data_IF_574597477544
#
_entry.id   IF_574597477544
#
_cell.length_a   1.000
_cell.length_b   1.000
_cell.length_c   1.000
_cell.angle_alpha   90.00
_cell.angle_beta   90.00
_cell.angle_gamma   90.00
#
_symmetry.space_group_name_H-M   'P 1'
#
loop_
_entity.id
_entity.type
_entity.pdbx_description
1 polymer ?
#
# COMPACT_ATOMS: atom_id res chain seq x y z
N UNK A 1 39.42 85.85 -42.65
CA UNK A 1 38.50 86.13 -41.58
C UNK A 1 37.64 85.25 -41.66
N UNK A 2 37.37 84.52 -40.48
CA UNK A 2 36.38 83.75 -40.24
C UNK A 2 34.99 83.35 -40.68
N UNK A 3 34.92 82.27 -41.26
CA UNK A 3 33.18 81.82 -41.31
C UNK A 3 32.80 80.42 -40.88
N UNK A 4 32.89 80.37 -39.03
CA UNK A 4 32.28 78.87 -38.53
C UNK A 4 31.14 78.37 -39.29
N UNK A 5 31.46 77.19 -39.84
CA UNK A 5 30.16 76.26 -40.37
C UNK A 5 30.01 75.17 -38.87
N UNK A 6 28.88 74.96 -38.83
CA UNK A 6 27.95 74.17 -37.77
C UNK A 6 28.01 72.71 -38.13
N UNK A 7 28.52 71.73 -37.72
CA UNK A 7 28.46 70.20 -38.05
C UNK A 7 27.95 69.66 -36.79
N UNK A 8 26.95 68.97 -37.29
CA UNK A 8 25.45 68.51 -36.89
C UNK A 8 26.25 66.87 -36.69
N UNK A 9 25.64 66.23 -35.22
CA UNK A 9 26.38 65.25 -35.01
C UNK A 9 24.64 63.76 -35.05
N UNK A 10 25.42 63.15 -36.49
CA UNK A 10 24.04 61.92 -36.59
C UNK A 10 24.80 60.56 -35.47
N UNK A 11 23.79 60.31 -34.28
CA UNK A 11 24.13 59.37 -33.74
C UNK A 11 23.66 57.88 -34.99
N UNK A 12 24.29 57.06 -34.69
CA UNK A 12 23.98 55.66 -35.25
C UNK A 12 23.29 54.67 -34.33
N UNK A 13 22.34 54.44 -34.29
CA UNK A 13 21.66 53.30 -33.16
C UNK A 13 21.82 52.43 -33.26
N UNK A 14 22.52 51.22 -32.81
CA UNK A 14 23.08 49.62 -32.97
C UNK A 14 22.05 48.96 -32.63
N UNK A 15 21.10 48.13 -33.46
CA UNK A 15 20.21 47.20 -33.04
C UNK A 15 21.00 45.88 -32.13
N UNK A 16 20.80 45.90 -31.29
CA UNK A 16 20.88 44.59 -30.61
C UNK A 16 19.86 43.63 -30.91
N UNK A 17 20.28 42.63 -31.78
CA UNK A 17 19.27 41.51 -31.87
C UNK A 17 19.52 40.60 -30.52
N UNK A 18 18.32 40.55 -29.72
CA UNK A 18 17.71 39.59 -28.69
C UNK A 18 18.19 38.45 -28.96
N UNK A 19 18.78 37.02 -29.07
CA UNK A 19 18.26 35.83 -29.37
C UNK A 19 18.04 35.53 -28.03
N UNK A 20 16.27 34.87 -28.59
CA UNK A 20 15.20 34.41 -27.27
C UNK A 20 15.85 33.00 -26.21
N UNK A 21 15.41 33.37 -25.26
CA UNK A 21 16.14 32.52 -24.31
C UNK A 21 15.91 30.72 -24.26
N UNK A 22 16.96 30.44 -23.82
CA UNK A 22 15.98 28.68 -24.00
C UNK A 22 15.38 28.42 -23.14
N UNK A 23 14.27 27.53 -24.23
CA UNK A 23 13.14 27.05 -23.06
C UNK A 23 13.62 26.38 -22.15
N UNK A 24 13.16 26.69 -20.12
CA UNK A 24 13.32 26.04 -19.37
C UNK A 24 13.36 24.27 -19.35
N UNK A 25 14.37 23.84 -19.45
CA UNK A 25 14.42 22.65 -19.27
C UNK A 25 13.40 21.62 -18.54
N UNK A 26 12.41 20.81 -19.27
CA UNK A 26 11.21 20.27 -18.68
C UNK A 26 11.83 19.43 -17.62
N UNK A 27 11.34 19.72 -16.09
CA UNK A 27 11.76 19.28 -14.79
C UNK A 27 11.59 17.70 -15.20
N UNK A 28 12.89 16.72 -14.83
CA UNK A 28 12.68 14.98 -14.80
C UNK A 28 11.14 15.28 -13.53
N UNK A 29 10.53 14.03 -13.99
CA UNK A 29 9.53 13.68 -12.92
C UNK A 29 10.43 13.11 -11.67
N UNK A 30 9.70 13.87 -10.71
CA UNK A 30 9.98 13.32 -9.36
C UNK A 30 10.23 11.70 -9.01
N UNK A 31 10.96 11.61 -8.91
CA UNK A 31 11.37 10.32 -8.01
C UNK A 31 9.87 9.63 -7.56
N UNK A 32 9.34 8.34 -7.28
CA UNK A 32 8.21 7.69 -6.61
C UNK A 32 8.57 8.17 -5.31
N UNK A 33 7.90 9.03 -4.45
CA UNK A 33 8.01 8.57 -2.98
C UNK A 33 6.86 7.47 -2.77
N UNK A 34 7.00 6.46 -1.51
CA UNK A 34 6.18 5.54 -0.87
C UNK A 34 5.89 6.80 0.57
N UNK A 35 3.92 6.09 0.16
CA UNK A 35 3.26 6.73 1.15
C UNK A 35 3.40 6.33 2.63
N UNK A 36 4.03 7.30 3.53
CA UNK A 36 3.96 7.06 5.16
C UNK A 36 2.38 7.55 5.13
N UNK A 37 2.81 6.29 6.44
CA UNK A 37 0.60 6.43 7.27
C UNK A 37 0.95 5.73 8.55
N UNK A 38 2.35 6.02 9.20
CA UNK A 38 2.29 5.40 10.73
C UNK A 38 3.58 5.65 10.72
N UNK A 39 3.94 5.84 12.59
CA UNK A 39 5.40 5.84 12.94
C UNK A 39 5.62 4.38 13.94
N UNK A 40 6.94 3.85 14.02
CA UNK A 40 7.13 3.16 15.30
C UNK A 40 7.25 3.77 16.67
N UNK A 41 6.80 3.24 17.50
CA UNK A 41 7.07 3.97 18.92
C UNK A 41 7.62 2.41 19.92
N UNK A 42 8.77 3.11 20.38
CA UNK A 42 9.21 2.58 21.41
C UNK A 42 7.98 2.21 22.98
N UNK A 43 8.48 1.02 23.31
CA UNK A 43 7.31 0.32 24.07
C UNK A 43 8.22 -0.93 25.16
N UNK A 44 7.82 -0.66 26.59
CA UNK A 44 8.17 -1.29 27.46
C UNK A 44 7.43 -2.13 28.10
N UNK A 45 6.62 -2.95 27.22
CA UNK A 45 5.25 -4.09 28.49
C UNK A 45 5.77 -5.15 28.42
N UNK A 46 5.63 -5.49 29.55
CA UNK A 46 5.43 -6.96 30.11
C UNK A 46 4.27 -7.68 30.30
N UNK A 47 3.36 -8.88 29.72
CA UNK A 47 2.76 -9.28 29.98
C UNK A 47 3.21 -10.84 30.88
N UNK A 48 2.37 -11.00 31.79
CA UNK A 48 2.88 -12.17 32.88
C UNK A 48 1.49 -12.91 32.88
N UNK A 49 1.49 -14.67 33.33
CA UNK A 49 0.42 -14.97 33.39
C UNK A 49 -0.28 -14.56 35.00
N UNK A 50 -1.55 -14.35 35.02
CA UNK A 50 -2.63 -13.89 36.47
C UNK A 50 -2.18 -15.77 37.41
N UNK A 51 -1.88 -15.60 38.77
CA UNK A 51 -2.14 -16.91 39.76
C UNK A 51 -4.24 -16.58 39.72
N UNK A 52 -4.74 -15.59 39.98
CA UNK A 52 -6.01 -15.28 40.06
C UNK A 52 -6.80 -15.13 38.81
N UNK A 53 -6.03 -15.24 37.90
CA UNK A 53 -6.84 -15.57 36.54
C UNK A 53 -6.77 -16.27 35.74
N UNK A 54 -7.26 -17.17 34.58
CA UNK A 54 -6.82 -17.61 33.59
C UNK A 54 -6.56 -16.63 32.01
N UNK A 55 -6.97 -15.64 32.24
CA UNK A 55 -6.59 -14.34 31.23
C UNK A 55 -5.66 -13.52 31.99
N UNK A 56 -5.08 -12.48 31.27
CA UNK A 56 -4.38 -11.68 31.58
C UNK A 56 -4.32 -10.60 30.15
N UNK A 57 -5.03 -9.34 30.52
CA UNK A 57 -4.76 -8.39 29.10
C UNK A 57 -4.07 -6.99 29.57
N UNK A 58 -3.64 -6.72 28.39
CA UNK A 58 -2.43 -5.27 28.37
C UNK A 58 -3.50 -4.57 27.31
N UNK A 59 -3.24 -3.52 27.52
CA UNK A 59 -3.94 -2.53 25.98
C UNK A 59 -2.72 -1.69 25.62
N UNK A 60 -2.58 -1.71 24.46
CA UNK A 60 -1.44 -0.90 23.59
C UNK A 60 -2.42 0.18 23.22
N UNK A 61 -2.62 1.80 23.08
CA UNK A 61 -3.37 2.90 22.81
C UNK A 61 -2.44 3.71 22.70
N UNK A 62 -2.62 4.35 21.32
CA UNK A 62 -2.50 6.17 20.73
C UNK A 62 -3.86 6.51 20.40
N UNK A 63 -4.24 7.66 20.83
CA UNK A 63 -5.30 7.84 20.57
C UNK A 63 -5.65 8.52 19.05
N UNK A 64 -6.16 8.51 18.14
CA UNK A 64 -6.50 9.09 16.75
C UNK A 64 -5.72 8.03 16.03
N UNK A 65 -4.58 7.09 16.30
CA UNK A 65 -4.29 6.50 15.10
C UNK A 65 -5.37 5.32 14.44
N UNK A 66 -5.04 5.13 12.74
CA UNK A 66 -6.14 4.35 12.23
C UNK A 66 -6.07 2.93 12.60
N UNK A 67 -4.31 2.31 12.93
CA UNK A 67 -4.06 0.97 13.40
C UNK A 67 -3.04 1.37 14.49
N UNK A 68 -3.24 -0.19 14.87
CA UNK A 68 -2.01 -0.76 16.27
C UNK A 68 -1.65 -1.90 15.56
N UNK A 69 0.03 -1.95 15.22
CA UNK A 69 0.53 -2.98 15.12
C UNK A 69 1.23 -3.32 16.66
N UNK A 70 1.72 -4.51 16.86
CA UNK A 70 2.45 -4.87 18.10
C UNK A 70 3.54 -5.57 17.57
N UNK A 71 4.42 -5.40 18.38
CA UNK A 71 5.89 -6.22 18.06
C UNK A 71 6.13 -7.19 19.19
N UNK A 72 6.27 -8.52 18.89
CA UNK A 72 6.80 -9.47 20.63
C UNK A 72 8.05 -9.57 20.01
N UNK A 73 9.12 -9.51 21.06
CA UNK A 73 10.03 -9.61 21.43
C UNK A 73 10.43 -11.00 21.88
N UNK A 74 9.69 -11.34 22.49
CA UNK A 74 9.49 -12.31 23.39
C UNK A 74 7.98 -12.95 23.28
N UNK A 75 7.44 -14.18 23.22
CA UNK A 75 6.74 -14.90 23.36
C UNK A 75 7.05 -16.42 23.57
N UNK A 76 7.19 -16.63 25.50
CA UNK A 76 7.64 -17.77 25.98
C UNK A 76 6.36 -18.14 26.57
N UNK A 77 5.30 -18.73 25.84
CA UNK A 77 4.10 -19.62 26.45
C UNK A 77 4.30 -20.76 26.97
N UNK A 78 3.75 -21.40 27.76
CA UNK A 78 3.21 -22.66 28.40
C UNK A 78 2.72 -23.53 27.33
N UNK A 79 2.17 -24.62 27.08
CA UNK A 79 2.27 -25.41 26.14
C UNK A 79 0.67 -26.13 26.66
N UNK A 80 0.10 -25.34 25.50
CA UNK A 80 -1.22 -24.82 25.28
C UNK A 80 -1.75 -23.56 25.54
N UNK A 81 -1.11 -22.87 26.28
CA UNK A 81 -1.42 -21.55 26.46
C UNK A 81 -1.43 -20.79 24.62
N UNK A 82 -1.93 -19.24 25.12
CA UNK A 82 -1.53 -18.69 23.52
C UNK A 82 -1.39 -16.62 24.36
N UNK A 83 -1.61 -16.04 23.23
CA UNK A 83 -1.69 -14.77 23.01
C UNK A 83 -2.97 -14.21 21.81
N UNK A 84 -3.25 -13.28 22.17
CA UNK A 84 -4.34 -13.12 21.60
C UNK A 84 -4.07 -11.32 20.72
N UNK A 85 -4.09 -11.12 20.03
CA UNK A 85 -3.86 -9.45 19.85
C UNK A 85 -5.29 -8.78 19.16
N UNK A 86 -6.24 -8.28 20.19
CA UNK A 86 -7.42 -8.07 19.32
C UNK A 86 -7.75 -6.03 19.48
N UNK A 87 -8.60 -5.57 18.68
CA UNK A 87 -9.28 -4.61 18.53
C UNK A 87 -10.62 -4.86 20.20
N UNK A 88 -10.98 -3.62 20.43
CA UNK A 88 -11.59 -3.40 21.72
C UNK A 88 -13.09 -4.25 21.42
N UNK A 89 -13.17 -4.18 20.03
CA UNK A 89 -14.83 -5.07 20.14
C UNK A 89 -14.76 -6.75 19.53
N UNK A 90 -13.49 -7.58 19.67
CA UNK A 90 -13.39 -8.78 18.96
C UNK A 90 -13.48 -8.70 17.69
N UNK A 91 -13.77 -7.69 17.05
CA UNK A 91 -14.28 -7.83 15.77
C UNK A 91 -12.97 -8.30 14.84
N UNK A 92 -11.80 -7.97 15.05
CA UNK A 92 -10.41 -8.58 13.97
C UNK A 92 -9.58 -9.13 15.62
N UNK A 93 -9.30 -10.16 15.49
CA UNK A 93 -8.37 -11.18 16.42
C UNK A 93 -7.24 -11.87 16.27
N UNK A 94 -6.50 -11.69 16.16
CA UNK A 94 -4.97 -12.71 15.83
C UNK A 94 -4.40 -13.63 16.97
N UNK A 95 -4.80 -14.62 16.86
CA UNK A 95 -4.32 -15.97 17.69
C UNK A 95 -3.04 -16.21 17.23
N UNK A 96 -1.72 -16.88 18.60
CA UNK A 96 -0.52 -17.06 18.56
C UNK A 96 -0.37 -18.13 19.82
N UNK A 97 0.25 -18.85 19.37
CA UNK A 97 0.76 -20.39 20.79
C UNK A 97 2.04 -20.49 20.93
N UNK A 98 3.12 -19.28 19.63
CA UNK A 98 4.29 -19.29 19.83
C UNK A 98 4.86 -18.39 18.96
N UNK A 99 5.75 -18.18 18.97
CA UNK A 99 6.83 -17.74 18.19
C UNK A 99 6.87 -18.62 16.82
N UNK A 100 7.25 -17.27 15.95
CA UNK A 100 7.65 -18.57 14.62
C UNK A 100 9.14 -19.12 14.78
N UNK A 101 9.12 -20.11 14.04
CA UNK A 101 10.15 -21.46 14.09
C UNK A 101 9.94 -21.77 15.77
N UNK A 102 8.95 -21.43 16.70
CA UNK A 102 9.11 -21.85 18.00
C UNK A 102 7.96 -21.61 18.79
N UNK A 103 7.05 -22.69 18.53
CA UNK A 103 5.96 -23.11 18.74
C UNK A 103 4.82 -22.09 18.44
N UNK A 104 4.95 -21.73 17.10
CA UNK A 104 3.82 -21.40 16.15
C UNK A 104 2.71 -22.45 15.70
N UNK A 105 1.42 -22.88 16.00
CA UNK A 105 1.18 -23.96 15.39
C UNK A 105 -0.10 -23.71 13.98
N UNK A 106 -0.07 -24.78 13.22
CA UNK A 106 -1.44 -24.69 12.04
C UNK A 106 -2.41 -24.43 12.28
N UNK A 107 -3.14 -23.10 11.91
CA UNK A 107 -4.24 -22.24 12.06
C UNK A 107 -4.06 -21.28 13.10
N UNK A 108 -2.62 -21.03 12.97
CA UNK A 108 -2.55 -19.72 14.27
C UNK A 108 -2.56 -18.28 13.15
N UNK A 109 -2.53 -17.21 13.55
CA UNK A 109 -2.72 -16.30 12.61
C UNK A 109 -1.21 -15.88 11.77
N UNK A 110 -1.47 -14.98 10.53
CA UNK A 110 0.02 -14.38 9.71
C UNK A 110 0.30 -13.54 10.88
N UNK A 111 1.82 -13.66 10.92
CA UNK A 111 3.00 -12.57 11.23
C UNK A 111 3.61 -12.26 10.30
N UNK A 112 4.56 -10.89 10.70
CA UNK A 112 5.24 -9.93 9.99
C UNK A 112 6.78 -10.08 10.65
N UNK A 113 8.25 -10.10 9.99
CA UNK A 113 9.69 -9.85 10.47
C UNK A 113 9.54 -9.11 10.31
N UNK A 114 10.55 -8.17 10.84
CA UNK A 114 11.15 -6.60 10.89
C UNK A 114 12.96 -6.61 10.78
N UNK A 115 13.14 -7.60 10.96
CA UNK A 115 14.88 -7.60 10.82
C UNK A 115 15.81 -7.76 12.31
N UNK A 116 14.92 -7.57 13.54
CA UNK A 116 14.78 -7.18 15.07
C UNK A 116 14.30 -8.52 15.05
N UNK A 117 15.24 -9.02 16.56
CA UNK A 117 14.66 -10.62 17.08
C UNK A 117 13.00 -10.20 17.31
N UNK A 118 12.45 -11.04 17.07
CA UNK A 118 10.83 -11.20 17.38
C UNK A 118 10.24 -11.03 16.16
N UNK A 119 8.89 -11.22 16.15
CA UNK A 119 7.99 -10.92 14.87
C UNK A 119 6.63 -9.73 15.48
N UNK A 120 5.82 -9.34 14.72
CA UNK A 120 4.92 -8.65 14.77
C UNK A 120 3.45 -9.42 14.13
N UNK A 121 2.48 -9.00 15.34
CA UNK A 121 1.33 -9.67 15.28
C UNK A 121 0.52 -8.54 13.78
N UNK A 122 -0.05 -9.27 13.21
CA UNK A 122 -1.09 -8.35 12.36
C UNK A 122 -2.21 -7.17 12.76
N UNK A 123 -1.51 -6.02 12.54
CA UNK A 123 -1.92 -5.01 12.46
C UNK A 123 -3.99 -4.95 13.23
N UNK A 124 -4.13 -4.41 14.20
CA UNK A 124 -5.45 -4.42 14.71
C UNK A 124 -6.13 -3.06 13.73
N UNK A 125 -7.45 -2.43 13.07
CA UNK A 125 -7.27 -1.23 12.80
C UNK A 125 -8.11 -0.74 13.91
N UNK A 126 -8.05 0.84 14.27
CA UNK A 126 -7.98 1.63 15.20
C UNK A 126 -7.43 2.27 16.16
N UNK A 127 -7.34 2.75 17.53
CA UNK A 127 -6.53 3.29 17.63
C UNK A 127 -6.11 2.49 19.32
N UNK A 128 -6.25 1.26 19.52
CA UNK A 128 -6.59 0.70 20.67
C UNK A 128 -5.86 -1.34 19.61
N UNK A 129 -5.10 -1.30 20.61
CA UNK A 129 -4.74 -3.03 20.31
C UNK A 129 -4.87 -3.67 21.98
N UNK A 130 -5.34 -4.44 22.39
CA UNK A 130 -5.89 -5.62 23.39
C UNK A 130 -4.88 -7.01 23.03
N UNK A 131 -3.91 -7.12 24.12
CA UNK A 131 -2.57 -8.24 23.71
C UNK A 131 -2.88 -9.14 25.03
N UNK A 132 -3.93 -10.19 24.98
CA UNK A 132 -4.08 -10.89 26.03
C UNK A 132 -3.43 -12.38 25.99
N UNK A 133 -3.15 -12.53 27.25
CA UNK A 133 -2.30 -13.64 27.33
C UNK A 133 -3.40 -14.88 27.80
N UNK A 134 -3.87 -15.49 27.55
CA UNK A 134 -5.02 -16.90 27.56
C UNK A 134 -4.09 -18.05 28.12
N UNK A 135 -4.52 -18.63 29.41
CA UNK A 135 -4.03 -19.67 29.83
C UNK A 135 -5.01 -21.10 30.23
N UNK A 136 -5.14 -22.24 29.05
CA UNK A 136 -5.84 -23.27 29.05
C UNK A 136 -5.79 -24.19 30.13
N UNK A 137 -4.71 -24.16 31.10
CA UNK A 137 -4.27 -24.82 32.57
C UNK A 137 -3.51 -24.32 33.51
N UNK A 138 -3.64 -24.96 34.86
CA UNK A 138 -2.47 -24.32 35.72
C UNK A 138 -1.28 -24.99 35.74
N UNK A 139 -0.76 -25.32 34.46
CA UNK A 139 0.04 -26.56 34.07
C UNK A 139 0.87 -25.31 33.47
N UNK A 140 0.26 -23.71 33.29
CA UNK A 140 1.31 -22.76 33.04
C UNK A 140 1.18 -21.88 34.45
N UNK A 141 0.95 -22.24 35.39
CA UNK A 141 1.01 -21.55 36.85
C UNK A 141 2.56 -22.12 37.08
N UNK A 142 2.89 -23.04 36.95
CA UNK A 142 4.17 -23.68 37.49
C UNK A 142 6.19 -23.03 36.28
N UNK A 143 5.38 -22.14 35.30
CA UNK A 143 6.34 -21.23 34.95
C UNK A 143 6.67 -20.32 35.57
N UNK A 144 5.38 -19.50 36.12
CA UNK A 144 5.43 -18.34 36.96
C UNK A 144 5.94 -18.18 38.23
N UNK A 145 6.86 -19.20 38.41
CA UNK A 145 7.68 -19.71 39.75
C UNK A 145 8.96 -19.06 39.32
N UNK A 146 9.07 -18.54 38.24
CA UNK A 146 10.69 -18.74 37.09
C UNK A 146 11.30 -17.18 37.03
N UNK A 147 10.23 -16.03 37.22
CA UNK A 147 10.35 -14.98 37.90
C UNK A 147 10.76 -13.76 36.22
N UNK A 148 9.94 -14.55 35.13
CA UNK A 148 10.16 -13.64 34.00
C UNK A 148 8.54 -13.59 33.45
N UNK A 149 8.86 -12.41 32.48
CA UNK A 149 7.26 -12.41 31.71
C UNK A 149 7.36 -13.31 30.46
N UNK A 150 6.31 -13.72 30.33
CA UNK A 150 5.94 -14.61 28.93
C UNK A 150 5.41 -13.85 27.76
N UNK A 151 5.53 -12.61 27.57
CA UNK A 151 4.92 -11.79 26.47
C UNK A 151 5.86 -10.85 26.81
N UNK A 152 7.10 -10.08 26.11
CA UNK A 152 7.20 -8.97 26.01
C UNK A 152 7.33 -8.21 24.75
N UNK A 153 6.86 -6.77 24.56
CA UNK A 153 6.38 -6.16 23.52
C UNK A 153 7.72 -5.09 23.57
N UNK A 154 8.71 -4.66 22.97
CA UNK A 154 9.36 -3.79 22.94
C UNK A 154 9.35 -2.47 22.23
N UNK A 155 8.00 -3.15 21.17
CA UNK A 155 7.76 -1.62 20.25
C UNK A 155 6.16 -1.71 19.50
N UNK A 156 5.65 -0.93 18.84
CA UNK A 156 4.37 -1.33 18.44
C UNK A 156 4.64 0.02 17.16
N UNK A 157 3.79 -0.43 16.23
CA UNK A 157 3.39 0.64 15.15
C UNK A 157 2.26 1.09 15.44
N UNK A 158 1.61 2.15 14.99
CA UNK A 158 0.56 3.32 14.87
C UNK A 158 0.22 4.19 13.65
N UNK A 159 -0.73 3.92 13.39
CA UNK A 159 -1.16 4.66 12.11
C UNK A 159 -1.46 6.09 12.77
N UNK A 160 -1.02 7.39 11.41
CA UNK A 160 -1.05 8.18 11.43
C UNK A 160 -2.64 8.93 11.62
N UNK A 161 -3.13 10.09 12.38
CA UNK A 161 -3.99 10.52 11.71
C UNK A 161 -4.58 11.24 10.76
N UNK A 162 -5.00 12.25 10.51
CA UNK A 162 -4.88 13.19 9.50
C UNK A 162 -4.13 13.88 8.72
N UNK A 163 -3.96 14.72 10.55
CA UNK A 163 -2.97 15.83 10.43
C UNK A 163 -1.71 15.39 10.30
N UNK A 164 -1.29 14.19 10.67
CA UNK A 164 -0.06 13.76 10.77
C UNK A 164 0.21 13.01 9.29
N UNK A 165 -0.98 12.92 8.94
CA UNK A 165 -0.86 11.82 7.19
C UNK A 165 -0.64 13.00 6.33
N UNK A 166 -1.34 14.53 6.35
CA UNK A 166 -1.13 15.45 5.39
C UNK A 166 0.23 15.97 5.52
N UNK A 167 0.40 15.85 7.01
CA UNK A 167 2.05 16.59 7.44
C UNK A 167 3.45 16.15 6.80
N UNK A 168 3.11 13.94 6.52
CA UNK A 168 4.13 13.37 5.95
C UNK A 168 3.86 13.27 4.61
N UNK A 169 2.91 13.63 4.22
CA UNK A 169 3.22 13.62 2.51
C UNK A 169 2.91 14.47 1.66
N UNK A 170 3.37 15.25 1.54
CA UNK A 170 3.85 17.06 1.17
C UNK A 170 4.01 16.72 -0.24
N UNK A 171 3.56 15.40 -0.84
CA UNK A 171 3.92 15.12 -2.13
C UNK A 171 2.73 16.25 -3.90
N UNK A 172 3.05 15.96 -4.78
CA UNK A 172 2.59 16.26 -5.80
C UNK A 172 1.22 16.28 -6.14
N UNK A 173 -0.06 16.69 -5.93
CA UNK A 173 -1.20 16.86 -6.01
C UNK A 173 -1.51 15.82 -7.42
N UNK A 174 -1.74 14.23 -7.37
CA UNK A 174 -2.48 13.53 -8.26
C UNK A 174 -3.63 13.70 -8.56
N UNK A 175 -4.45 14.23 -7.61
CA UNK A 175 -5.73 14.82 -8.13
C UNK A 175 -6.08 16.03 -9.07
N UNK A 176 -6.59 15.87 -9.76
CA UNK A 176 -6.64 16.80 -10.79
C UNK A 176 -8.09 17.58 -10.92
N UNK A 177 -8.23 18.47 -10.55
CA UNK A 177 -9.92 19.45 -10.34
C UNK A 177 -10.23 18.74 -8.90
N UNK A 178 -11.52 18.29 -8.91
CA UNK A 178 -12.36 17.77 -8.40
C UNK A 178 -12.35 16.05 -8.08
N UNK A 179 -12.14 15.79 -6.99
CA UNK A 179 -11.64 14.32 -6.54
C UNK A 179 -12.72 13.70 -7.31
N UNK A 180 -12.40 12.75 -8.19
CA UNK A 180 -13.62 11.77 -9.16
C UNK A 180 -13.61 10.53 -8.34
N UNK A 181 -12.43 9.91 -7.51
CA UNK A 181 -12.08 8.71 -6.38
C UNK A 181 -13.66 8.44 -6.02
N UNK A 182 -14.33 7.56 -5.61
CA UNK A 182 -15.02 6.91 -4.89
C UNK A 182 -15.03 5.66 -4.45
N UNK A 183 -15.62 5.61 -3.26
CA UNK A 183 -15.39 4.14 -3.02
C UNK A 183 -15.99 2.94 -3.92
N UNK A 184 -14.86 1.90 -4.17
CA UNK A 184 -15.73 0.84 -4.66
C UNK A 184 -17.07 0.81 -4.23
N UNK A 185 -17.75 0.26 -3.33
CA UNK A 185 -19.33 -0.08 -3.54
C UNK A 185 -20.18 1.19 -4.25
N UNK A 186 -19.23 2.23 -4.63
CA UNK A 186 -20.44 3.25 -5.03
C UNK A 186 -20.66 2.89 -6.46
N UNK A 187 -20.20 2.12 -7.04
CA UNK A 187 -20.21 1.34 -8.59
C UNK A 187 -20.85 0.14 -8.90
N UNK A 188 -21.19 -0.18 -7.64
CA UNK A 188 -21.51 -2.28 -7.47
C UNK A 188 -22.78 -2.19 -8.68
N UNK A 189 -23.51 -0.92 -8.38
CA UNK A 189 -24.95 -1.20 -9.54
C UNK A 189 -24.41 -0.54 -11.02
N UNK A 190 -23.92 0.30 -10.92
CA UNK A 190 -23.67 1.16 -12.19
C UNK A 190 -22.64 0.62 -12.99
N UNK A 191 -21.46 0.05 -12.30
CA UNK A 191 -20.11 -0.93 -12.87
C UNK A 191 -20.02 -1.84 -12.63
N UNK A 192 -20.74 -2.75 -12.28
CA UNK A 192 -20.76 -4.00 -11.61
C UNK A 192 -19.92 -5.13 -11.79
N UNK A 193 -19.25 -4.87 -13.27
CA UNK A 193 -18.25 -5.67 -13.96
C UNK A 193 -16.50 -4.91 -13.38
N UNK A 194 -16.15 -3.70 -12.94
CA UNK A 194 -15.35 -3.15 -12.54
C UNK A 194 -14.78 -3.27 -11.14
N UNK A 195 -16.30 -2.89 -10.49
CA UNK A 195 -16.70 -2.94 -8.85
C UNK A 195 -16.18 -5.05 -8.70
N UNK A 196 -16.42 -5.70 -9.35
CA UNK A 196 -16.33 -6.99 -9.34
C UNK A 196 -14.60 -7.44 -9.40
N UNK A 197 -14.16 -7.10 -10.43
CA UNK A 197 -13.00 -6.59 -10.87
C UNK A 197 -11.69 -6.11 -9.88
N UNK A 198 -12.55 -5.45 -9.06
CA UNK A 198 -11.74 -4.66 -8.21
C UNK A 198 -11.34 -5.59 -6.45
N UNK A 199 -11.94 -6.74 -6.38
CA UNK A 199 -11.46 -7.31 -4.84
C UNK A 199 -10.22 -8.06 -5.10
N UNK A 200 -9.43 -8.69 -5.96
CA UNK A 200 -8.01 -8.85 -5.71
C UNK A 200 -6.94 -8.12 -5.74
N UNK A 201 -7.32 -6.59 -5.43
CA UNK A 201 -6.94 -5.54 -4.62
C UNK A 201 -6.50 -5.32 -3.49
N UNK A 202 -5.53 -4.95 -2.81
CA UNK A 202 -5.19 -4.95 -1.54
C UNK A 202 -4.51 -3.73 -1.25
N UNK A 203 -4.90 -3.44 0.53
CA UNK A 203 -3.96 -2.39 0.69
C UNK A 203 -2.58 -3.16 1.18
N UNK A 204 -1.39 -2.52 0.96
CA UNK A 204 -0.15 -2.84 1.66
C UNK A 204 0.28 -2.37 2.60
N UNK A 205 0.42 -2.64 4.18
CA UNK A 205 1.32 -2.37 4.86
C UNK A 205 2.54 -2.85 5.25
N UNK A 206 3.54 -1.89 5.07
CA UNK A 206 5.13 -2.18 4.79
C UNK A 206 5.34 -1.86 5.26
N UNK A 207 6.29 -2.23 6.32
CA UNK A 207 6.89 -2.03 7.54
C UNK A 207 6.57 -1.57 9.09
N UNK A 208 5.06 -1.84 8.90
CA UNK A 208 4.19 -0.63 9.88
C UNK A 208 4.35 0.62 9.93
N UNK A 209 4.69 1.32 8.32
CA UNK A 209 4.95 2.67 8.67
C UNK A 209 4.38 3.32 7.17
N UNK A 210 4.32 2.32 6.34
CA UNK A 210 4.61 2.59 4.70
C UNK A 210 3.75 2.13 4.36
N UNK A 211 2.83 3.11 3.37
CA UNK A 211 1.43 2.10 2.31
C UNK A 211 1.59 1.98 1.05
N UNK A 212 1.25 1.10 -0.39
CA UNK A 212 1.19 1.11 -1.44
C UNK A 212 -0.06 0.19 -1.58
N UNK A 213 -0.74 -0.09 -3.16
CA UNK A 213 -1.62 -1.16 -3.41
C UNK A 213 -0.51 -2.27 -3.68
N UNK A 214 -1.40 -3.54 -3.77
CA UNK A 214 -1.04 -4.76 -4.73
C UNK A 214 -1.80 -5.16 -5.03
N UNK A 215 -2.05 -6.57 -5.72
CA UNK A 215 -2.79 -7.16 -6.69
C UNK A 215 -2.57 -8.51 -6.60
N UNK A 216 -3.58 -9.51 -6.67
CA UNK A 216 -3.27 -11.16 -6.95
C UNK A 216 -2.98 -11.33 -8.67
N UNK A 217 -2.02 -11.50 -9.11
CA UNK A 217 -1.92 -11.70 -10.21
C UNK A 217 -1.69 -13.37 -10.67
N UNK A 218 -2.54 -13.59 -12.02
CA UNK A 218 -2.80 -14.83 -12.25
C UNK A 218 -3.43 -15.90 -10.99
N UNK A 219 -3.05 -16.97 -11.49
CA UNK A 219 -3.70 -18.16 -10.83
C UNK A 219 -2.59 -18.74 -9.60
N UNK A 220 -1.38 -18.14 -9.41
CA UNK A 220 -0.66 -18.82 -8.79
C UNK A 220 -0.44 -17.61 -7.48
N UNK A 221 0.35 -18.30 -6.75
CA UNK A 221 0.28 -17.27 -5.20
C UNK A 221 1.04 -16.63 -5.20
N UNK A 222 1.09 -15.31 -6.11
CA UNK A 222 1.64 -14.08 -6.53
C UNK A 222 1.01 -12.67 -6.34
N UNK A 223 1.41 -11.56 -5.84
CA UNK A 223 0.87 -10.45 -5.84
C UNK A 223 1.90 -10.07 -6.64
N UNK A 224 1.56 -8.67 -7.38
CA UNK A 224 2.07 -7.67 -8.16
C UNK A 224 1.63 -6.27 -7.38
N UNK A 225 3.03 -5.75 -7.21
CA UNK A 225 3.17 -3.82 -6.36
C UNK A 225 4.27 -3.18 -7.45
N UNK A 226 4.66 -2.10 -6.81
CA UNK A 226 5.79 -1.50 -7.35
C UNK A 226 6.69 -2.07 -6.42
N UNK A 227 8.25 -1.55 -7.38
CA UNK A 227 9.83 -1.66 -6.56
C UNK A 227 9.86 -0.63 -5.46
N UNK A 228 9.36 0.11 -5.57
CA UNK A 228 9.39 1.48 -4.97
C UNK A 228 8.74 1.21 -3.56
N UNK A 229 8.07 0.70 -3.66
CA UNK A 229 7.22 0.34 -1.79
C UNK A 229 8.02 -1.16 -1.36
N UNK A 230 8.45 -2.13 -2.49
CA UNK A 230 9.26 -3.19 -1.70
C UNK A 230 9.96 -3.95 -2.79
N UNK A 231 11.66 -4.12 -2.61
CA UNK A 231 12.07 -4.43 -3.37
C UNK A 231 13.22 -5.23 -2.75
N UNK A 232 13.29 -5.90 -1.82
CA UNK A 232 14.00 -6.21 -0.85
C UNK A 232 13.28 -7.71 -0.20
N UNK A 233 13.63 -8.58 0.19
CA UNK A 233 13.45 -9.97 0.72
C UNK A 233 12.53 -9.73 1.96
N UNK A 234 13.68 -8.61 3.02
CA UNK A 234 13.28 -8.24 4.24
C UNK A 234 11.57 -7.45 4.16
N UNK A 235 11.64 -6.59 3.49
CA UNK A 235 10.65 -5.70 3.26
C UNK A 235 9.45 -6.64 2.39
N UNK A 236 9.19 -7.83 1.99
CA UNK A 236 8.32 -8.57 1.36
C UNK A 236 7.68 -9.44 3.19
N UNK A 237 8.93 -9.66 3.32
CA UNK A 237 8.20 -10.15 5.00
C UNK A 237 8.02 -9.33 6.09
N UNK A 238 8.21 -8.11 5.91
CA UNK A 238 7.69 -7.03 7.10
C UNK A 238 6.60 -6.26 6.62
N UNK A 239 6.00 -7.20 5.38
CA UNK A 239 4.67 -6.19 4.54
C UNK A 239 3.42 -7.13 5.05
N UNK A 240 2.05 -6.31 5.45
CA UNK A 240 1.02 -7.18 5.47
C UNK A 240 0.31 -6.83 3.97
N UNK A 241 0.18 -7.60 3.27
CA UNK A 241 -1.23 -7.68 2.28
C UNK A 241 -2.66 -7.51 2.90
N UNK A 242 -3.46 -6.54 2.52
CA UNK A 242 -4.79 -6.54 3.20
C UNK A 242 -5.70 -6.52 2.44
N UNK A 243 -6.71 -7.63 2.63
CA UNK A 243 -7.92 -7.52 1.28
C UNK A 243 -9.09 -7.20 1.81
N UNK A 244 -9.94 -7.07 0.79
CA UNK A 244 -11.39 -6.42 1.56
C UNK A 244 -11.26 -5.49 2.23
N UNK A 245 -10.38 -4.40 1.95
CA UNK A 245 -10.47 -3.23 3.16
C UNK A 245 -10.76 -2.07 2.20
N UNK A 246 -12.53 -2.13 2.11
CA UNK A 246 -13.58 -1.51 1.59
C UNK A 246 -14.32 -1.17 2.05
N UNK A 247 -15.20 0.25 2.17
CA UNK A 247 -16.51 0.51 2.94
C UNK A 247 -17.79 0.01 2.44
N UNK A 248 -18.19 -0.41 3.32
CA UNK A 248 -19.56 -1.61 3.22
C UNK A 248 -20.73 -0.53 2.56
N UNK A 249 -21.03 0.69 2.78
CA UNK A 249 -21.66 1.81 1.83
C UNK A 249 -20.79 3.37 1.63
N UNK A 250 -21.57 3.06 0.26
CA UNK A 250 -20.99 4.65 -0.74
C UNK A 250 -20.80 5.72 0.24
N UNK A 251 -19.20 6.25 0.82
CA UNK A 251 -19.04 7.11 1.54
C UNK A 251 -19.42 7.06 2.55
N UNK A 252 -19.49 6.24 3.50
CA UNK A 252 -19.69 5.48 4.58
C UNK A 252 -19.04 5.42 5.32
N UNK A 253 -17.70 5.77 5.11
CA UNK A 253 -15.91 5.64 5.90
C UNK A 253 -16.17 4.54 7.06
N UNK A 254 -16.86 3.29 6.19
CA UNK A 254 -17.13 1.80 7.12
C UNK A 254 -16.54 1.22 6.54
N UNK A 255 -15.13 0.63 6.78
CA UNK A 255 -14.68 -0.54 5.88
C UNK A 255 -14.75 -2.22 6.46
N UNK A 256 -15.08 -3.06 5.63
CA UNK A 256 -15.10 -4.40 6.61
C UNK A 256 -13.69 -4.41 6.81
N UNK A 257 -13.70 -5.54 8.31
CA UNK A 257 -12.61 -6.41 8.38
C UNK A 257 -11.88 -6.95 7.14
N UNK A 258 -10.97 -6.18 6.98
CA UNK A 258 -10.10 -6.77 6.00
C UNK A 258 -9.75 -8.24 6.13
N UNK A 259 -9.30 -9.18 5.51
CA UNK A 259 -8.60 -10.23 5.40
C UNK A 259 -6.95 -10.06 5.13
N UNK A 260 -6.09 -10.21 6.43
CA UNK A 260 -4.80 -9.72 6.14
C UNK A 260 -3.63 -11.06 6.19
N UNK A 261 -3.08 -10.92 4.72
CA UNK A 261 -1.84 -12.24 4.88
C UNK A 261 -0.48 -11.93 4.89
N UNK A 262 0.54 -12.31 5.52
CA UNK A 262 1.97 -11.35 5.31
C UNK A 262 2.65 -11.75 4.11
N UNK A 263 3.38 -10.94 3.04
CA UNK A 263 4.51 -11.57 2.44
C UNK A 263 5.51 -12.38 3.16
N UNK A 264 5.49 -13.53 1.87
CA UNK A 264 6.72 -14.68 2.11
C UNK A 264 7.69 -14.59 1.63
N UNK A 265 7.92 -14.80 0.16
CA UNK A 265 9.03 -14.58 -0.74
C UNK A 265 9.02 -13.72 -1.68
N UNK A 266 9.87 -12.58 -1.76
CA UNK A 266 10.46 -11.83 -3.04
C UNK A 266 10.59 -13.09 -4.21
N UNK A 267 9.93 -12.94 -5.20
CA UNK A 267 9.83 -13.96 -6.49
C UNK A 267 10.57 -12.89 -7.24
N UNK A 268 10.86 -11.80 -7.60
CA UNK A 268 11.14 -11.14 -8.90
C UNK A 268 10.78 -9.25 -8.67
N UNK A 269 11.96 -8.52 -8.65
CA UNK A 269 11.52 -6.81 -8.78
C UNK A 269 12.37 -6.88 -10.08
N UNK A 270 12.15 -5.41 -9.69
CA UNK A 270 13.12 -4.59 -11.07
C UNK A 270 12.89 -2.81 -10.62
N UNK A 271 13.95 -2.32 -10.78
CA UNK A 271 13.80 -0.96 -10.35
C UNK A 271 13.75 -0.13 -11.56
N UNK A 272 14.22 -0.55 -12.92
CA UNK A 272 13.85 -0.05 -14.05
C UNK A 272 12.53 0.10 -14.19
N UNK A 273 11.92 -1.10 -14.13
CA UNK A 273 9.90 -1.34 -14.96
C UNK A 273 9.49 -0.91 -13.29
N UNK A 274 9.74 -0.47 -12.51
CA UNK A 274 9.36 0.21 -11.10
C UNK A 274 8.03 -1.32 -10.84
N UNK A 275 8.63 -2.53 -10.60
CA UNK A 275 7.75 -3.83 -10.08
C UNK A 275 8.38 -4.59 -9.43
N UNK A 276 7.58 -4.98 -8.22
CA UNK A 276 7.71 -6.30 -7.34
C UNK A 276 6.61 -7.13 -7.32
N UNK A 277 6.63 -8.69 -7.86
CA UNK A 277 6.24 -9.76 -7.46
C UNK A 277 6.87 -10.64 -6.58
N UNK A 278 6.13 -11.08 -5.55
CA UNK A 278 6.42 -11.85 -4.26
C UNK A 278 5.28 -12.59 -4.09
N UNK A 279 5.23 -13.77 -3.31
CA UNK A 279 4.28 -14.98 -2.41
C UNK A 279 3.86 -14.39 -0.97
N UNK A 280 2.78 -14.62 -0.90
CA UNK A 280 2.15 -14.66 0.47
C UNK A 280 2.16 -15.76 1.33
N UNK A 281 1.83 -15.90 2.52
CA UNK A 281 1.55 -16.69 3.22
C UNK A 281 -0.14 -17.03 3.81
N UNK A 282 -0.61 -18.42 4.17
CA UNK A 282 -1.59 -18.53 4.01
C UNK A 282 -2.43 -17.98 2.73
N UNK A 283 -1.86 -18.07 1.37
CA UNK A 283 -2.55 -17.94 0.46
C UNK A 283 -3.93 -18.41 0.25
N UNK A 284 -4.43 -19.52 0.37
CA UNK A 284 -5.92 -20.06 0.60
C UNK A 284 -7.06 -19.23 1.39
N UNK A 285 -6.56 -18.37 2.40
CA UNK A 285 -7.56 -17.25 2.99
C UNK A 285 -8.33 -16.30 1.94
N UNK A 286 -6.97 -15.50 1.03
CA UNK A 286 -7.59 -14.75 0.12
C UNK A 286 -8.15 -15.50 -1.29
N UNK A 287 -7.89 -16.64 -1.52
CA UNK A 287 -8.59 -17.34 -2.82
C UNK A 287 -9.55 -16.76 -3.09
N UNK A 288 -10.15 -16.64 -2.65
CA UNK A 288 -11.86 -15.94 -2.57
C UNK A 288 -12.18 -14.57 -3.67
N UNK A 289 -11.26 -13.97 -3.29
CA UNK A 289 -11.20 -12.46 -3.67
C UNK A 289 -10.50 -12.70 -5.65
N UNK A 290 -10.48 -13.53 -5.83
CA UNK A 290 -10.05 -13.88 -7.72
C UNK A 290 -8.64 -13.36 -7.65
N UNK A 291 -8.56 -13.44 -9.11
CA UNK A 291 -7.33 -12.72 -9.74
C UNK A 291 -7.57 -12.15 -10.82
N UNK A 292 -6.15 -11.23 -11.54
CA UNK A 292 -6.27 -10.65 -12.43
C UNK A 292 -5.21 -11.05 -13.15
N UNK A 293 -5.52 -10.55 -14.78
CA UNK A 293 -4.61 -11.23 -15.77
C UNK A 293 -3.88 -10.12 -16.15
N UNK A 294 -2.93 -10.42 -16.96
CA UNK A 294 -2.15 -9.18 -17.55
C UNK A 294 -2.78 -9.31 -18.86
N UNK A 295 -2.57 -8.25 -19.57
CA UNK A 295 -2.61 -8.16 -20.67
C UNK A 295 -1.20 -7.63 -21.93
N UNK A 296 -0.68 -8.56 -22.23
CA UNK A 296 0.65 -8.24 -22.50
C UNK A 296 1.10 -7.07 -24.13
N UNK A 297 0.08 -6.45 -24.04
CA UNK A 297 0.49 -5.64 -25.65
C UNK A 297 0.52 -4.23 -25.22
N UNK A 298 0.85 -3.00 -26.18
CA UNK A 298 0.83 -1.89 -26.19
C UNK A 298 -0.34 -1.15 -25.71
N UNK A 299 -0.75 -0.53 -24.95
CA UNK A 299 -2.19 0.68 -24.79
C UNK A 299 -2.59 1.48 -26.06
N UNK A 300 -3.24 1.30 -26.29
CA UNK A 300 -3.81 2.65 -27.92
C UNK A 300 -4.58 3.83 -26.77
N UNK A 301 -4.06 4.86 -27.43
CA UNK A 301 -4.65 5.91 -27.47
C UNK A 301 -6.35 6.32 -27.26
N UNK A 302 -6.94 6.77 -26.31
CA UNK A 302 -8.49 6.79 -25.81
C UNK A 302 -8.57 5.48 -25.61
N UNK A 303 -7.79 4.55 -25.18
CA UNK A 303 -8.61 3.52 -24.33
C UNK A 303 -9.04 3.61 -22.84
N UNK A 304 -10.18 3.43 -22.97
CA UNK A 304 -11.23 3.39 -21.57
C UNK A 304 -10.02 2.41 -20.73
N UNK A 305 -10.06 2.85 -19.53
CA UNK A 305 -9.43 2.49 -18.10
C UNK A 305 -10.17 2.50 -17.31
N UNK A 306 -10.12 1.67 -16.15
CA UNK A 306 -10.26 2.08 -14.62
C UNK A 306 -9.28 1.66 -13.53
N UNK A 307 -9.07 2.58 -12.54
CA UNK A 307 -8.01 2.06 -11.16
C UNK A 307 -8.48 1.47 -10.25
N UNK A 308 -8.65 0.52 -9.69
CA UNK A 308 -8.73 -0.27 -8.22
C UNK A 308 -7.50 0.32 -7.76
N UNK A 309 -7.95 0.83 -6.54
CA UNK A 309 -6.40 1.11 -5.56
C UNK A 309 -6.80 1.55 -4.01
N UNK A 310 -5.90 1.94 -3.40
CA UNK A 310 -5.95 1.91 -1.99
C UNK A 310 -5.16 3.57 -1.76
N UNK A 311 -5.75 4.47 -2.74
CA UNK A 311 -5.50 5.83 -1.75
C UNK A 311 -5.80 6.45 -0.79
N UNK A 312 -4.72 7.25 -0.63
CA UNK A 312 -4.56 7.99 1.31
C UNK A 312 -4.18 6.72 2.13
N UNK A 313 -3.66 5.33 1.69
CA UNK A 313 -3.73 4.40 2.91
C UNK A 313 -5.14 3.90 2.93
N UNK A 314 -6.66 4.34 2.55
CA UNK A 314 -7.83 4.63 3.22
C UNK A 314 -8.39 2.92 1.98
N UNK A 315 -9.62 2.86 2.79
CA UNK A 315 -10.65 2.14 2.40
C UNK A 315 -10.47 2.42 0.67
N UNK A 316 -10.49 0.83 0.01
CA UNK A 316 -10.42 0.67 -1.68
C UNK A 316 -11.23 1.95 -1.83
N UNK A 317 -10.91 2.50 -3.60
CA UNK A 317 -11.32 3.18 -4.16
C UNK A 317 -11.14 2.85 -5.93
N UNK A 318 -12.29 3.12 -6.78
CA UNK A 318 -12.30 3.20 -7.94
C UNK A 318 -12.28 4.33 -8.51
N UNK A 319 -10.97 4.63 -9.43
CA UNK A 319 -10.89 5.36 -10.36
C UNK A 319 -11.80 5.21 -12.03
N UNK A 320 -12.60 5.92 -12.35
CA UNK A 320 -13.23 5.46 -13.42
C UNK A 320 -13.63 6.84 -14.23
N UNK A 321 -13.80 8.11 -13.73
CA UNK A 321 -13.28 9.17 -14.49
C UNK A 321 -12.42 10.13 -14.27
N UNK A 322 -12.15 10.80 -14.70
CA UNK A 322 -11.23 11.86 -14.51
C UNK A 322 -11.17 12.97 -14.13
N UNK A 323 -12.48 13.34 -13.71
CA UNK A 323 -12.67 14.47 -12.18
C UNK A 323 -14.36 14.20 -12.44
N UNK A 324 -14.95 14.63 -10.96
CA UNK A 324 -16.36 14.11 -10.77
C UNK A 324 -17.16 14.31 -11.83
N UNK A 325 -18.10 13.28 -12.42
CA UNK A 325 -18.56 13.71 -13.18
C UNK A 325 -18.27 14.18 -14.48
N UNK A 326 -17.20 14.00 -14.60
CA UNK A 326 -16.32 13.92 -15.84
C UNK A 326 -16.39 13.29 -17.01
N UNK A 327 -15.58 12.86 -17.80
CA UNK A 327 -14.79 12.42 -18.96
C UNK A 327 -14.84 10.50 -18.65
N UNK A 328 -15.13 9.40 -19.14
CA UNK A 328 -14.52 8.51 -18.25
C UNK A 328 -12.68 8.59 -18.56
N UNK A 329 -12.07 7.76 -17.90
CA UNK A 329 -11.04 7.29 -17.67
C UNK A 329 -10.16 6.91 -19.09
N UNK A 330 -9.29 7.63 -20.00
CA UNK A 330 -8.63 6.97 -20.61
C UNK A 330 -6.92 6.74 -21.07
N UNK A 331 -6.37 6.18 -21.67
CA UNK A 331 -5.14 6.37 -22.02
C UNK A 331 -4.53 7.79 -22.84
N UNK A 332 -4.58 8.98 -22.30
CA UNK A 332 -4.45 10.17 -22.87
C UNK A 332 -3.06 10.44 -23.68
N UNK A 333 -1.97 9.62 -22.80
CA UNK A 333 -0.65 9.35 -23.63
C UNK A 333 -0.09 7.55 -23.60
N UNK A 334 0.04 7.15 -24.94
CA UNK A 334 0.62 5.65 -24.84
C UNK A 334 2.02 6.10 -24.63
N UNK A 335 2.22 6.69 -24.81
CA UNK A 335 4.04 6.68 -24.80
C UNK A 335 4.36 7.84 -23.88
N UNK A 336 4.12 7.94 -22.59
CA UNK A 336 4.34 9.24 -21.87
C UNK A 336 6.05 9.10 -21.98
N UNK A 337 7.04 8.31 -21.50
CA UNK A 337 8.47 7.82 -21.90
C UNK A 337 8.55 6.56 -22.39
N UNK A 338 9.63 6.16 -22.15
CA UNK A 338 10.28 4.97 -22.60
C UNK A 338 9.73 3.35 -21.77
N UNK A 339 8.90 3.98 -20.63
CA UNK A 339 8.35 3.14 -19.89
C UNK A 339 6.90 3.07 -19.87
N UNK A 340 6.44 4.08 -19.31
CA UNK A 340 4.91 4.57 -19.04
C UNK A 340 4.22 5.05 -19.90
N UNK A 341 2.93 4.30 -19.69
CA UNK A 341 1.17 5.35 -19.88
C UNK A 341 0.66 6.29 -19.48
N UNK A 342 0.46 7.75 -19.70
CA UNK A 342 0.00 8.54 -18.92
C UNK A 342 -1.36 9.15 -19.21
N UNK A 343 -2.17 9.16 -18.17
CA UNK A 343 -3.29 9.34 -18.25
C UNK A 343 -4.15 10.38 -16.95
N UNK A 344 -5.06 10.68 -17.04
CA UNK A 344 -6.07 11.61 -16.49
C UNK A 344 -6.57 11.13 -14.75
N UNK A 345 -6.92 10.13 -14.88
CA UNK A 345 -7.17 9.32 -13.61
C UNK A 345 -6.92 9.90 -12.61
N UNK A 346 -8.04 10.30 -11.59
CA UNK A 346 -7.55 10.69 -10.40
C UNK A 346 -6.97 9.65 -9.60
N UNK A 347 -5.88 9.67 -8.67
CA UNK A 347 -5.13 9.21 -8.29
C UNK A 347 -4.97 9.39 -6.73
N UNK A 348 -4.06 8.78 -5.52
CA UNK A 348 -3.20 10.05 -4.71
C UNK A 348 -2.25 9.05 -4.23
N UNK A 349 -1.57 9.39 -3.23
CA UNK A 349 -0.57 8.49 -2.19
C UNK A 349 -0.88 7.41 -1.71
N UNK A 350 -0.15 6.04 -2.14
CA UNK A 350 -0.90 4.66 -1.73
C UNK A 350 -1.30 4.15 -2.91
N UNK A 351 -1.38 4.67 -3.85
CA UNK A 351 -2.51 4.12 -5.20
C UNK A 351 -1.13 3.29 -5.73
N UNK A 352 0.36 3.30 -5.37
CA UNK A 352 1.38 2.91 -6.15
C UNK A 352 1.46 1.42 -5.68
N UNK A 353 1.49 0.74 -7.19
CA UNK A 353 1.25 -0.76 -7.55
C UNK A 353 -0.53 -0.96 -7.94
N UNK A 354 -1.09 -0.22 -7.90
CA UNK A 354 -2.75 -0.37 -8.16
C UNK A 354 -2.43 -0.69 -10.03
N UNK A 355 -3.58 -1.61 -9.90
CA UNK A 355 -3.22 -2.10 -11.68
C UNK A 355 -4.35 -0.89 -12.46
N UNK A 356 -4.09 -0.63 -13.72
CA UNK A 356 -4.38 -0.29 -14.59
C UNK A 356 -4.97 -0.99 -15.78
N UNK A 357 -6.52 -1.00 -15.82
CA UNK A 357 -7.49 -2.15 -16.24
C UNK A 357 -8.16 -1.67 -17.28
N UNK A 358 -7.52 -2.28 -18.87
CA UNK A 358 -8.98 -1.75 -19.66
C UNK A 358 -10.23 -2.09 -19.60
N UNK A 359 -11.26 -1.20 -19.61
CA UNK A 359 -12.12 -1.96 -19.55
C UNK A 359 -13.37 -2.73 -20.71
N UNK A 360 -12.64 -2.66 -22.19
CA UNK A 360 -12.89 -3.52 -22.67
C UNK A 360 -12.76 -5.18 -22.52
N UNK A 361 -11.42 -5.77 -21.65
CA UNK A 361 -10.95 -6.49 -21.73
C UNK A 361 -10.90 -6.77 -20.40
N UNK A 362 -10.69 -6.31 -19.21
CA UNK A 362 -10.89 -6.52 -17.74
C UNK A 362 -9.29 -6.88 -17.40
N UNK A 363 -8.68 -6.84 -17.94
CA UNK A 363 -7.07 -7.08 -18.03
C UNK A 363 -6.46 -6.03 -17.74
N UNK A 364 -4.87 -6.11 -16.61
CA UNK A 364 -3.93 -5.03 -16.60
C UNK A 364 -3.20 -4.98 -17.80
N UNK A 365 -2.66 -3.39 -17.95
CA UNK A 365 -2.35 -2.96 -18.89
C UNK A 365 -1.28 -2.37 -18.85
N UNK A 366 -1.14 -1.15 -17.61
CA UNK A 366 -0.14 -0.61 -16.65
C UNK A 366 -0.04 -1.14 -15.12
N UNK A 367 0.56 -0.75 -14.70
CA UNK A 367 1.03 -0.49 -13.12
C UNK A 367 1.60 1.20 -12.99
N UNK A 368 0.43 1.04 -12.15
CA UNK A 368 0.41 2.77 -11.68
C UNK A 368 1.73 3.09 -10.79
N UNK A 369 2.11 4.26 -10.61
CA UNK A 369 3.78 4.31 -9.63
C UNK A 369 4.15 6.11 -9.97
N UNK A 370 3.37 6.63 -10.74
CA UNK A 370 3.91 8.40 -11.52
C UNK A 370 2.48 9.16 -10.85
N UNK A 371 2.87 9.68 -9.82
CA UNK A 371 1.81 11.58 -9.70
C UNK A 371 2.21 12.51 -10.58
N UNK A 372 1.32 13.66 -10.85
CA UNK A 372 1.58 14.68 -11.33
C UNK A 372 -0.07 14.95 -12.27
N UNK A 373 -0.16 15.70 -12.32
CA UNK A 373 -1.77 16.43 -13.26
C UNK A 373 -2.33 15.37 -13.82
N UNK A 374 -0.89 14.90 -14.99
CA UNK A 374 -1.21 13.49 -15.73
C UNK A 374 -0.86 12.78 -14.83
N UNK A 375 -1.44 11.47 -14.04
CA UNK A 375 -0.75 10.68 -13.52
C UNK A 375 0.30 9.34 -14.87
N UNK A 376 0.56 8.44 -14.15
CA UNK A 376 1.31 7.16 -15.38
C UNK A 376 1.39 5.80 -14.58
N UNK A 377 1.47 4.90 -15.35
CA UNK A 377 1.63 3.60 -15.31
C UNK A 377 2.74 2.78 -16.06
N UNK A 378 3.79 1.96 -15.61
CA UNK A 378 4.90 1.22 -16.13
C UNK A 378 3.99 -0.03 -17.27
N UNK A 379 3.94 0.29 -18.37
CA UNK A 379 3.14 -0.68 -19.39
C UNK A 379 3.25 -2.38 -18.75
N UNK A 380 2.85 -2.50 -19.27
CA UNK A 380 2.33 -4.28 -19.29
C UNK A 380 3.05 -5.21 -19.86
N UNK A 381 3.04 -4.14 -21.40
CA UNK A 381 4.17 -4.74 -22.65
C UNK A 381 5.73 -5.09 -22.36
N UNK A 382 5.93 -4.55 -20.82
CA UNK A 382 7.44 -4.55 -20.77
C UNK A 382 7.77 -5.23 -19.45
N UNK A 383 7.07 -5.36 -18.63
CA UNK A 383 6.45 -6.56 -17.31
C UNK A 383 6.51 -7.83 -17.74
N UNK A 384 5.21 -7.99 -18.27
CA UNK A 384 4.95 -9.15 -18.55
C UNK A 384 6.29 -10.37 -19.08
N UNK A 385 6.85 -9.89 -19.93
CA UNK A 385 8.06 -10.91 -20.74
C UNK A 385 8.90 -10.96 -19.49
N UNK A 386 9.12 -10.52 -18.12
CA UNK A 386 9.79 -10.74 -17.16
C UNK A 386 9.20 -11.70 -16.07
N UNK A 387 7.83 -11.53 -16.19
CA UNK A 387 7.55 -12.67 -15.52
C UNK A 387 6.25 -13.62 -15.64
N UNK A 388 6.29 -13.76 -16.81
CA UNK A 388 5.64 -14.93 -18.02
C UNK A 388 5.90 -16.12 -16.93
N UNK A 389 6.86 -16.98 -17.13
CA UNK A 389 7.40 -18.09 -16.24
C UNK A 389 7.29 -18.54 -15.02
N UNK A 390 6.59 -16.81 -14.24
CA UNK A 390 6.58 -16.87 -12.74
C UNK A 390 5.12 -16.64 -12.15
N UNK A 391 4.22 -16.87 -13.20
CA UNK A 391 2.64 -16.69 -12.82
C UNK A 391 2.18 -17.38 -13.85
N UNK A 392 0.57 -18.01 -13.72
CA UNK A 392 -0.07 -18.53 -14.63
C UNK A 392 -1.03 -17.29 -14.89
N UNK A 393 -0.68 -16.85 -16.29
CA UNK A 393 -1.95 -15.81 -16.87
C UNK A 393 -3.12 -16.72 -17.46
N UNK A 394 -3.31 -17.22 -17.76
CA UNK A 394 -4.89 -18.32 -18.10
C UNK A 394 -5.99 -17.73 -17.77
N UNK A 395 -6.86 -16.91 -18.08
CA UNK A 395 -8.18 -16.79 -17.79
C UNK A 395 -9.10 -17.59 -17.34
#
# INVERSE_FOLDING_TARGET
>A
MSVLGAAALTALGGATSLLPDPAPAAASPAEPQIERVGAEQAAAISVDYSVSSNVTSQTVRHPGATYVKVHFQKLALAAGDYVTVSDPSGAETYTYHGAPGRGLRSGDSGYTVHGDTGFAAMSVEGDTAIVTVHRESDKGLAAIGAGGSVVTIDKFWRGYDEAEYNAANIGLMSVCGSDARRDVVCYQTSHPTQFARSKPVARLLIGGTSACTGWRVGDTNRVLTNNHCTSTQAGVTSTETQFNYQCQTCGGNNPFTPTKVSGATLVKTSASLDYTLYSVNNFATISSFGTLYIESRQPVSHETIYIPGHGDATAKRLSIYETAGGALCDIDTVNLDSVNTGYLCDTSGGNSGSPVLAASSHKVIALHHLGGCQNAGTRMSLIYPQIISLIDNTP
#
